data_IF_781206792951
#
_entry.id   IF_781206792951
#
_cell.length_a   1.000
_cell.length_b   1.000
_cell.length_c   1.000
_cell.angle_alpha   90.00
_cell.angle_beta   90.00
_cell.angle_gamma   90.00
#
_symmetry.space_group_name_H-M   'P 1'
#
loop_
_entity.id
_entity.type
_entity.pdbx_description
1 polymer ?
#
# COMPACT_ATOMS: atom_id res chain seq x y z
N UNK A 1 27.27 4.43 -11.42
CA UNK A 1 28.14 5.28 -11.46
C UNK A 1 29.78 4.69 -12.15
N UNK A 2 30.55 5.96 -13.22
CA UNK A 2 31.62 5.25 -13.29
C UNK A 2 32.53 5.51 -12.61
N UNK A 3 34.11 5.60 -12.09
CA UNK A 3 34.92 5.90 -11.41
C UNK A 3 35.38 6.99 -12.13
N UNK A 4 35.35 8.70 -10.82
CA UNK A 4 35.68 9.69 -11.37
C UNK A 4 34.88 10.59 -11.70
N UNK A 5 33.55 10.55 -11.70
CA UNK A 5 32.43 11.37 -12.22
C UNK A 5 31.63 12.14 -10.45
N UNK A 6 31.75 13.38 -10.27
CA UNK A 6 31.08 14.21 -9.79
C UNK A 6 29.87 13.64 -9.39
N UNK A 7 29.07 12.85 -8.63
CA UNK A 7 28.02 12.16 -8.65
C UNK A 7 26.60 12.96 -9.08
N UNK A 8 27.06 14.37 -8.63
CA UNK A 8 25.96 15.41 -8.16
C UNK A 8 25.15 16.24 -9.51
N UNK A 9 26.12 15.42 -10.36
CA UNK A 9 25.16 16.41 -11.90
C UNK A 9 25.03 15.46 -13.30
N UNK A 10 24.74 14.60 -13.23
CA UNK A 10 24.55 13.60 -14.13
C UNK A 10 23.74 12.24 -14.26
N UNK A 11 23.12 12.32 -12.87
CA UNK A 11 22.59 10.85 -12.39
C UNK A 11 21.31 11.72 -11.57
N UNK A 12 20.05 11.61 -11.91
CA UNK A 12 18.86 11.95 -11.36
C UNK A 12 18.15 10.77 -11.01
N UNK A 13 18.15 10.30 -9.81
CA UNK A 13 17.98 8.85 -9.54
C UNK A 13 15.89 9.61 -9.49
N UNK A 14 15.18 8.39 -9.81
CA UNK A 14 13.97 8.62 -10.40
C UNK A 14 13.27 8.54 -8.60
N UNK A 15 12.75 9.32 -8.05
CA UNK A 15 11.55 9.60 -6.73
C UNK A 15 10.61 9.32 -6.65
N UNK A 16 9.96 9.36 -5.86
CA UNK A 16 8.78 9.30 -4.81
C UNK A 16 7.52 10.87 -5.61
N UNK A 17 8.91 11.63 -5.45
CA UNK A 17 8.49 13.17 -5.84
C UNK A 17 8.36 13.48 -7.44
N UNK A 18 9.35 12.60 -7.74
CA UNK A 18 8.49 12.52 -9.14
C UNK A 18 7.56 12.08 -9.95
N UNK A 19 6.90 11.16 -9.13
CA UNK A 19 5.73 9.90 -9.73
C UNK A 19 4.88 11.07 -8.75
N UNK A 20 4.69 11.91 -8.08
CA UNK A 20 3.75 12.84 -7.44
C UNK A 20 3.97 13.92 -8.47
N UNK A 21 4.70 14.69 -8.77
CA UNK A 21 5.04 15.88 -9.82
C UNK A 21 4.07 14.79 -11.04
N UNK A 22 4.65 14.27 -11.52
CA UNK A 22 3.77 13.55 -12.93
C UNK A 22 2.30 12.98 -12.52
N UNK A 23 2.00 12.82 -10.78
CA UNK A 23 0.41 12.25 -11.07
C UNK A 23 -0.28 13.24 -11.42
N UNK A 24 0.62 14.88 -10.39
CA UNK A 24 -0.46 16.25 -10.55
C UNK A 24 -0.74 16.69 -11.43
N UNK A 25 0.84 16.88 -13.17
CA UNK A 25 0.35 16.79 -14.28
C UNK A 25 -0.53 16.50 -14.71
N UNK A 26 -0.72 14.80 -14.47
CA UNK A 26 -1.79 14.15 -15.59
C UNK A 26 -3.30 15.14 -15.06
N UNK A 27 -4.12 14.98 -13.85
CA UNK A 27 -4.69 15.13 -13.08
C UNK A 27 -5.36 16.92 -13.37
N UNK A 28 -4.05 17.39 -13.74
CA UNK A 28 -4.33 19.15 -14.81
C UNK A 28 -4.63 18.44 -16.19
N UNK A 29 -3.79 17.52 -17.15
CA UNK A 29 -4.20 17.82 -18.01
C UNK A 29 -5.52 17.07 -18.77
N UNK A 30 -6.31 16.22 -17.42
CA UNK A 30 -7.22 15.74 -17.65
C UNK A 30 -8.61 16.74 -16.94
N UNK A 31 -8.07 17.62 -16.21
CA UNK A 31 -9.17 19.01 -15.95
C UNK A 31 -9.64 19.87 -17.10
N UNK A 32 -8.05 19.99 -17.90
CA UNK A 32 -8.47 20.88 -18.83
C UNK A 32 -8.26 20.32 -20.04
N UNK A 33 -8.42 19.18 -20.27
CA UNK A 33 -8.58 18.12 -21.74
C UNK A 33 -9.73 18.84 -22.46
N UNK A 34 -10.18 19.99 -22.20
CA UNK A 34 -11.33 20.67 -23.77
C UNK A 34 -10.28 22.20 -24.19
N UNK A 35 -9.02 22.32 -23.08
CA UNK A 35 -7.88 22.89 -23.93
C UNK A 35 -6.93 22.44 -24.44
N UNK A 36 -6.47 21.49 -23.61
CA UNK A 36 -5.40 20.73 -23.78
C UNK A 36 -5.47 19.19 -25.01
N UNK A 37 -5.79 19.74 -26.44
CA UNK A 37 -5.96 18.88 -27.52
C UNK A 37 -4.88 17.40 -27.63
N UNK A 38 -3.72 17.61 -27.20
CA UNK A 38 -2.74 16.79 -27.54
C UNK A 38 -1.35 16.72 -25.84
N UNK A 39 -1.13 15.77 -24.93
CA UNK A 39 -0.20 15.75 -24.50
C UNK A 39 1.05 14.59 -24.95
N UNK A 40 2.07 15.25 -25.18
CA UNK A 40 3.33 13.23 -25.53
C UNK A 40 4.06 13.65 -24.29
N UNK A 41 4.22 12.28 -24.30
CA UNK A 41 5.64 11.65 -23.21
C UNK A 41 6.81 12.57 -24.12
N UNK A 42 7.55 13.84 -23.99
CA UNK A 42 8.63 14.08 -24.20
C UNK A 42 9.79 12.90 -23.74
N UNK A 43 9.58 12.61 -22.38
CA UNK A 43 10.49 11.79 -21.64
C UNK A 43 11.33 10.83 -22.31
N UNK A 44 10.41 10.17 -23.36
CA UNK A 44 10.83 8.98 -23.72
C UNK A 44 12.29 9.23 -24.99
N UNK A 45 12.22 10.85 -25.31
CA UNK A 45 13.43 11.52 -25.96
C UNK A 45 14.28 11.99 -25.05
N UNK A 46 13.78 12.56 -23.95
CA UNK A 46 14.75 13.74 -23.17
C UNK A 46 14.88 13.19 -21.73
N UNK A 47 16.47 11.95 -21.76
CA UNK A 47 16.50 11.21 -20.68
C UNK A 47 17.00 12.06 -18.94
N UNK A 48 15.90 12.57 -18.40
CA UNK A 48 15.76 13.05 -16.96
C UNK A 48 15.14 12.17 -16.20
N UNK A 49 13.90 11.32 -16.43
CA UNK A 49 13.48 10.65 -15.62
C UNK A 49 12.38 9.74 -17.23
N UNK A 50 13.60 8.73 -16.81
CA UNK A 50 12.93 7.19 -17.79
C UNK A 50 12.09 6.66 -16.66
N UNK A 51 11.31 6.14 -17.82
CA UNK A 51 10.12 5.43 -17.39
C UNK A 51 10.21 4.22 -17.38
N UNK A 52 12.02 3.65 -18.18
CA UNK A 52 12.15 2.35 -17.70
C UNK A 52 13.83 2.20 -17.96
N UNK A 53 14.39 2.10 -16.68
CA UNK A 53 15.97 1.93 -16.51
C UNK A 53 16.21 0.75 -16.71
N UNK A 54 17.84 0.56 -17.40
CA UNK A 54 17.73 -0.66 -17.47
C UNK A 54 19.42 -1.18 -16.60
N UNK A 55 19.14 -2.35 -15.81
CA UNK A 55 20.37 -2.00 -14.76
C UNK A 55 21.43 -2.83 -15.60
N UNK A 56 22.60 -2.56 -15.37
CA UNK A 56 23.48 -2.49 -16.16
C UNK A 56 24.65 -4.07 -15.94
N UNK A 57 24.30 -4.68 -14.56
CA UNK A 57 24.98 -5.88 -14.26
C UNK A 57 23.73 -7.00 -14.70
N UNK A 58 23.01 -6.89 -14.78
CA UNK A 58 22.35 -7.86 -14.95
C UNK A 58 21.46 -7.78 -16.78
N UNK A 59 21.75 -6.53 -16.88
CA UNK A 59 20.30 -6.18 -18.42
C UNK A 59 19.11 -6.08 -18.11
N UNK A 60 18.07 -6.29 -16.91
CA UNK A 60 17.21 -6.11 -16.87
C UNK A 60 16.09 -5.05 -16.95
N UNK A 61 15.08 -5.15 -17.61
CA UNK A 61 14.43 -3.70 -17.38
C UNK A 61 13.65 -3.28 -16.28
N UNK A 62 14.09 -2.03 -15.51
CA UNK A 62 13.32 -2.03 -14.24
C UNK A 62 12.31 -0.73 -14.36
N UNK A 63 11.33 -0.91 -14.05
CA UNK A 63 10.25 -0.12 -14.02
C UNK A 63 10.21 1.21 -13.12
N UNK A 64 9.94 2.64 -13.57
CA UNK A 64 10.35 3.65 -12.31
C UNK A 64 9.18 3.39 -11.56
N UNK A 65 8.73 4.81 -10.65
CA UNK A 65 7.75 5.28 -10.19
C UNK A 65 7.09 6.04 -10.96
N UNK A 66 7.58 6.57 -11.93
CA UNK A 66 7.07 7.37 -12.59
C UNK A 66 5.81 6.76 -14.44
N UNK A 67 7.25 5.33 -14.43
CA UNK A 67 5.99 4.42 -15.27
C UNK A 67 4.66 3.90 -14.60
N UNK A 68 5.05 3.69 -13.28
CA UNK A 68 3.19 2.85 -12.93
C UNK A 68 2.17 4.24 -12.43
N UNK A 69 2.84 5.58 -12.37
CA UNK A 69 2.09 6.67 -12.31
C UNK A 69 1.37 6.85 -13.41
N UNK A 70 1.92 6.61 -15.31
CA UNK A 70 1.52 6.74 -16.14
C UNK A 70 0.39 5.35 -16.56
N UNK A 71 1.01 3.78 -15.87
CA UNK A 71 0.19 2.79 -15.83
C UNK A 71 -1.04 3.03 -15.72
N UNK A 72 -1.33 3.54 -14.13
CA UNK A 72 -2.25 3.84 -13.36
C UNK A 72 -3.34 5.03 -14.06
N UNK A 73 -2.33 6.05 -14.62
CA UNK A 73 -3.71 6.83 -16.28
C UNK A 73 -4.05 6.40 -17.65
N UNK A 74 -3.43 5.42 -17.48
CA UNK A 74 -3.86 5.08 -18.84
C UNK A 74 -5.39 4.67 -19.08
N UNK A 75 -5.96 4.66 -18.43
CA UNK A 75 -7.44 4.36 -18.60
C UNK A 75 -8.10 5.76 -19.21
N UNK A 76 -7.33 6.77 -18.41
CA UNK A 76 -8.14 7.93 -19.38
C UNK A 76 -7.61 8.53 -20.82
N UNK A 77 -7.14 7.85 -21.55
CA UNK A 77 -7.01 7.73 -22.65
C UNK A 77 -8.05 7.61 -23.54
N UNK A 78 -8.09 8.68 -24.41
CA UNK A 78 -9.14 8.40 -25.65
C UNK A 78 -10.63 8.37 -24.32
N UNK A 79 -10.72 8.99 -23.21
CA UNK A 79 -11.87 8.89 -22.27
C UNK A 79 -12.34 10.29 -22.63
N UNK A 80 -13.73 10.36 -22.19
CA UNK A 80 -14.54 11.77 -21.89
C UNK A 80 -14.23 11.79 -20.49
N UNK A 81 -13.65 13.12 -20.40
CA UNK A 81 -13.35 14.05 -18.89
C UNK A 81 -14.39 14.45 -18.40
N UNK A 82 -14.63 13.97 -17.21
CA UNK A 82 -16.46 14.36 -16.28
C UNK A 82 -15.18 15.45 -15.08
N UNK A 83 -16.20 16.59 -14.73
CA UNK A 83 -16.29 17.74 -14.40
C UNK A 83 -15.80 17.20 -12.77
N UNK A 84 -14.75 17.50 -12.00
CA UNK A 84 -14.74 16.95 -10.43
C UNK A 84 -14.72 18.42 -10.06
N UNK A 85 -15.87 18.13 -8.90
CA UNK A 85 -16.32 19.13 -8.32
C UNK A 85 -16.40 18.61 -6.71
N UNK A 86 -15.58 19.53 -6.04
CA UNK A 86 -16.06 19.74 -4.46
C UNK A 86 -16.53 20.20 -3.75
N UNK A 87 -17.21 19.08 -2.95
CA UNK A 87 -18.73 20.15 -2.23
C UNK A 87 -17.88 20.64 -1.04
N UNK A 88 -17.67 21.77 -0.99
CA UNK A 88 -16.74 22.72 0.22
C UNK A 88 -15.36 22.97 -0.04
N UNK A 89 -14.48 23.50 0.77
CA UNK A 89 -13.38 24.40 0.08
C UNK A 89 -12.58 23.10 0.46
N UNK A 90 -11.16 22.87 -0.59
CA UNK A 90 -10.72 21.91 -1.15
C UNK A 90 -9.56 22.06 0.09
N UNK A 91 -8.51 21.16 0.81
CA UNK A 91 -8.18 20.91 2.01
C UNK A 91 -6.68 22.05 1.37
N UNK A 92 -6.20 22.71 2.21
CA UNK A 92 -4.94 23.65 1.89
C UNK A 92 -3.99 23.34 2.92
N UNK A 93 -2.97 23.28 2.47
CA UNK A 93 -2.10 23.32 3.31
C UNK A 93 -0.83 24.34 3.03
N UNK A 94 -0.49 25.78 4.14
CA UNK A 94 0.92 26.72 3.86
C UNK A 94 1.81 25.74 3.88
N UNK A 95 2.70 26.24 3.02
CA UNK A 95 4.41 25.85 2.72
C UNK A 95 5.24 26.98 2.06
N UNK A 96 6.12 27.58 2.64
CA UNK A 96 6.38 28.74 2.69
C UNK A 96 5.92 29.73 2.61
N UNK A 97 4.95 30.31 3.06
CA UNK A 97 3.88 31.39 3.36
C UNK A 97 2.58 31.34 1.91
N UNK A 98 2.86 30.26 1.08
CA UNK A 98 1.89 30.18 0.24
C UNK A 98 0.99 28.70 0.50
N UNK A 99 -0.54 29.03 0.31
CA UNK A 99 -1.39 27.95 0.30
C UNK A 99 -1.70 27.27 -0.89
N UNK A 100 -0.74 25.64 -0.65
CA UNK A 100 -1.32 24.81 -1.56
C UNK A 100 -2.32 23.75 -1.53
N UNK A 101 -3.07 23.34 -2.47
CA UNK A 101 -3.94 22.34 -2.70
C UNK A 101 -3.40 21.39 -1.95
N UNK A 102 -4.02 20.28 -1.49
CA UNK A 102 -3.33 19.24 -0.93
C UNK A 102 -4.06 17.89 -1.48
N UNK A 103 -4.91 17.88 -2.51
CA UNK A 103 -5.92 16.80 -3.14
C UNK A 103 -5.76 17.15 -4.32
N UNK A 104 -5.32 16.58 -5.18
CA UNK A 104 -5.80 16.09 -6.82
C UNK A 104 -6.49 15.29 -6.89
N UNK A 105 -7.60 15.19 -7.86
CA UNK A 105 -8.63 14.30 -8.33
C UNK A 105 -8.36 14.66 -9.63
N UNK A 106 -8.95 14.04 -11.05
CA UNK A 106 -9.76 14.07 -12.26
C UNK A 106 -10.45 12.63 -12.17
N UNK A 107 -11.11 12.97 -12.86
CA UNK A 107 -12.27 11.46 -13.37
C UNK A 107 -12.46 11.63 -14.92
N UNK A 108 -12.30 10.62 -15.43
CA UNK A 108 -12.96 10.22 -16.80
C UNK A 108 -13.76 8.95 -16.69
N UNK A 109 -14.52 9.27 -18.20
CA UNK A 109 -15.62 8.08 -18.39
C UNK A 109 -15.16 7.02 -19.43
N UNK A 110 -15.61 5.53 -19.73
CA UNK A 110 -15.15 5.00 -21.24
C UNK A 110 -16.00 3.93 -21.15
N UNK A 111 -16.84 3.74 -22.43
CA UNK A 111 -17.60 2.65 -22.16
C UNK A 111 -18.48 2.17 -21.46
N UNK A 112 -19.10 3.18 -21.04
CA UNK A 112 -20.16 3.01 -19.42
C UNK A 112 -19.57 2.90 -17.88
N UNK A 113 -18.10 3.18 -18.07
CA UNK A 113 -16.92 3.16 -16.46
C UNK A 113 -16.92 4.53 -16.82
N UNK A 114 -16.55 4.55 -15.26
CA UNK A 114 -16.18 5.60 -14.93
C UNK A 114 -14.47 5.49 -14.19
N UNK A 115 -13.32 6.29 -14.14
CA UNK A 115 -12.22 5.88 -13.48
C UNK A 115 -11.86 7.49 -12.54
N UNK A 116 -11.74 7.11 -11.28
CA UNK A 116 -11.35 8.54 -10.51
C UNK A 116 -9.92 8.32 -10.30
N UNK A 117 -9.16 9.27 -10.33
CA UNK A 117 -7.50 8.94 -10.00
C UNK A 117 -7.71 9.68 -8.12
N UNK A 118 -6.88 8.60 -7.44
CA UNK A 118 -7.15 8.51 -5.89
C UNK A 118 -6.33 8.35 -5.28
N UNK A 119 -5.18 9.41 -4.77
CA UNK A 119 -3.72 9.30 -4.12
C UNK A 119 -4.06 8.97 -2.99
N UNK A 120 -4.77 8.62 -2.30
CA UNK A 120 -5.44 8.51 -0.63
C UNK A 120 -5.61 7.24 -0.94
N UNK A 121 -5.85 5.98 -1.40
CA UNK A 121 -5.82 5.04 -2.06
C UNK A 121 -4.98 3.66 -1.95
N UNK A 122 -3.91 4.83 -2.43
CA UNK A 122 -2.53 3.87 -3.25
C UNK A 122 -1.69 4.20 -1.63
N UNK A 123 -1.13 5.41 -0.73
CA UNK A 123 -0.40 5.79 0.63
C UNK A 123 -0.65 4.92 1.02
N UNK A 124 -1.66 4.19 1.67
CA UNK A 124 -1.56 3.58 2.65
C UNK A 124 -1.25 1.73 2.42
N UNK A 125 -0.68 1.68 1.40
CA UNK A 125 -0.34 0.69 0.92
C UNK A 125 1.22 0.66 0.98
N UNK A 126 2.10 0.74 2.23
CA UNK A 126 3.16 1.60 2.30
C UNK A 126 4.04 2.02 1.89
N UNK A 127 3.14 3.51 1.53
CA UNK A 127 3.39 4.34 0.33
C UNK A 127 3.96 5.94 1.32
N UNK A 128 3.09 6.22 2.50
CA UNK A 128 3.57 6.50 3.60
C UNK A 128 3.11 8.19 3.67
N UNK A 129 3.19 8.37 1.97
CA UNK A 129 2.76 10.15 1.82
C UNK A 129 1.30 10.73 2.57
N UNK A 130 1.06 11.23 3.04
CA UNK A 130 -0.06 12.17 3.24
C UNK A 130 -0.01 13.37 2.31
N UNK A 131 -1.14 13.81 1.55
CA UNK A 131 -0.81 15.23 0.95
C UNK A 131 -2.13 15.71 1.81
N UNK A 132 -3.01 15.37 2.22
CA UNK A 132 -3.65 16.04 3.44
C UNK A 132 -3.38 15.73 4.63
N UNK A 133 -4.19 16.47 6.05
CA UNK A 133 -3.50 16.25 7.38
C UNK A 133 -4.19 14.79 7.72
N UNK A 134 -3.37 13.60 8.12
CA UNK A 134 -3.88 12.65 8.76
C UNK A 134 -4.99 12.91 9.85
N UNK A 135 -4.59 14.02 10.91
CA UNK A 135 -5.55 14.43 12.18
C UNK A 135 -6.39 14.95 12.13
N UNK A 136 -6.41 15.51 10.99
CA UNK A 136 -7.78 15.65 10.58
C UNK A 136 -9.02 14.71 10.17
N UNK A 137 -8.53 13.87 9.45
CA UNK A 137 -9.80 13.07 9.13
C UNK A 137 -10.75 12.47 9.83
N UNK A 138 -11.95 11.99 9.47
CA UNK A 138 -12.95 11.65 10.34
C UNK A 138 -12.79 10.30 10.84
N UNK A 139 -13.07 9.83 12.09
CA UNK A 139 -12.64 8.75 12.43
C UNK A 139 -13.22 7.34 11.05
N UNK A 140 -14.06 7.27 10.23
CA UNK A 140 -14.15 6.58 9.90
C UNK A 140 -13.56 6.43 8.23
N UNK A 141 -12.71 7.30 8.35
CA UNK A 141 -11.54 7.38 7.51
C UNK A 141 -10.60 6.66 7.78
N UNK A 142 -9.83 6.72 9.06
CA UNK A 142 -8.96 6.34 9.33
C UNK A 142 -9.42 4.84 9.39
N UNK A 143 -10.61 4.43 10.30
CA UNK A 143 -11.18 3.07 10.03
C UNK A 143 -10.60 2.64 8.82
N UNK A 144 -10.97 3.27 7.60
CA UNK A 144 -10.84 2.03 6.22
C UNK A 144 -9.37 2.55 6.00
N UNK A 145 -8.64 3.69 6.28
CA UNK A 145 -7.07 3.22 5.92
C UNK A 145 -6.70 1.96 6.32
N UNK A 146 -7.10 1.87 7.83
CA UNK A 146 -6.17 1.00 8.59
C UNK A 146 -6.49 -0.14 7.88
N UNK A 147 -7.49 -0.91 7.37
CA UNK A 147 -8.02 -1.54 7.17
C UNK A 147 -7.17 -1.63 5.62
N UNK A 148 -6.59 -1.12 4.66
CA UNK A 148 -5.84 -0.92 3.73
C UNK A 148 -4.32 -1.10 4.08
N UNK A 149 -4.18 -0.29 5.63
CA UNK A 149 -2.74 -0.85 6.03
C UNK A 149 -2.22 -1.69 5.86
N UNK A 150 -2.87 -2.78 6.89
CA UNK A 150 -3.36 -3.73 7.54
C UNK A 150 -3.34 -5.12 6.12
N UNK A 151 -3.83 -4.63 4.99
CA UNK A 151 -3.09 -5.51 3.99
C UNK A 151 -2.73 -4.87 3.53
N UNK A 152 -1.15 -4.82 3.33
CA UNK A 152 -0.44 -4.30 2.55
C UNK A 152 -0.35 -4.30 1.31
N UNK A 153 0.70 -4.56 0.72
CA UNK A 153 1.42 -4.86 -0.50
C UNK A 153 1.73 -6.12 -0.89
N UNK A 154 1.65 -6.83 -2.41
CA UNK A 154 1.88 -7.90 -2.77
C UNK A 154 3.24 -8.92 -2.32
N UNK A 155 2.60 -9.89 -2.25
CA UNK A 155 3.77 -10.77 -1.93
C UNK A 155 5.10 -10.80 -2.94
N UNK A 156 6.46 -11.09 -1.76
CA UNK A 156 7.56 -10.95 -2.49
C UNK A 156 7.97 -9.27 -2.24
N UNK A 157 7.07 -8.16 -2.11
CA UNK A 157 7.60 -6.98 -2.60
C UNK A 157 7.92 -6.45 -1.33
N UNK A 158 8.27 -4.96 -1.38
CA UNK A 158 8.76 -3.93 -0.15
C UNK A 158 7.66 -3.71 1.18
N UNK A 159 6.41 -3.81 0.46
CA UNK A 159 5.15 -3.22 1.65
C UNK A 159 5.19 -3.94 2.82
N UNK A 160 4.67 -3.44 3.82
CA UNK A 160 4.60 -4.24 5.17
C UNK A 160 3.04 -4.91 5.03
N UNK A 161 2.75 -5.22 6.20
CA UNK A 161 1.95 -5.62 6.50
C UNK A 161 1.28 -7.08 6.15
N UNK A 162 0.17 -7.50 6.66
CA UNK A 162 -0.28 -8.72 5.36
C UNK A 162 -0.12 -8.46 4.35
N UNK A 163 -0.16 -9.49 3.52
CA UNK A 163 0.20 -9.49 1.89
C UNK A 163 -1.37 -9.75 1.62
N UNK A 164 -1.87 -8.90 0.25
CA UNK A 164 -2.73 -8.98 -0.38
C UNK A 164 -3.46 -10.63 -0.51
N UNK A 165 -2.48 -11.40 -1.17
CA UNK A 165 -2.39 -12.52 -1.30
C UNK A 165 -3.02 -13.78 -0.44
N UNK A 166 -2.37 -13.12 0.68
CA UNK A 166 -2.77 -13.90 2.58
C UNK A 166 -4.50 -13.92 2.13
N UNK A 167 -4.84 -12.12 2.28
CA UNK A 167 -6.28 -12.12 2.84
C UNK A 167 -6.91 -12.93 0.93
N UNK A 168 -6.47 -12.72 0.38
CA UNK A 168 -7.00 -13.22 -1.12
C UNK A 168 -7.28 -14.91 -0.51
N UNK A 169 -6.42 -15.76 -0.05
CA UNK A 169 -6.41 -17.12 -0.31
C UNK A 169 -7.30 -16.99 1.26
N UNK A 170 -7.79 -16.46 2.07
CA UNK A 170 -8.67 -16.57 3.68
C UNK A 170 -9.93 -16.43 3.01
N UNK A 171 -10.23 -15.30 2.25
CA UNK A 171 -11.58 -15.14 1.36
C UNK A 171 -11.94 -16.51 0.44
N UNK A 172 -11.11 -16.96 -0.29
CA UNK A 172 -11.53 -17.71 -1.36
C UNK A 172 -12.04 -19.30 -0.70
N UNK A 173 -11.12 -19.63 0.56
CA UNK A 173 -11.32 -20.32 1.43
C UNK A 173 -12.90 -20.24 2.18
N UNK A 174 -12.87 -19.09 2.39
CA UNK A 174 -14.42 -18.96 3.12
C UNK A 174 -15.66 -18.97 2.09
N UNK A 175 -15.44 -18.69 0.68
CA UNK A 175 -15.83 -18.61 0.00
C UNK A 175 -16.27 -20.35 -0.46
N UNK A 176 -15.24 -20.72 -0.90
CA UNK A 176 -15.18 -22.50 -1.36
C UNK A 176 -16.24 -23.57 0.03
N UNK A 177 -15.59 -22.69 1.36
CA UNK A 177 -16.65 -23.14 2.66
C UNK A 177 -18.50 -22.87 2.28
N UNK A 178 -18.30 -21.85 2.13
CA UNK A 178 -20.06 -21.31 2.19
C UNK A 178 -20.67 -21.98 0.79
N UNK A 179 -19.84 -22.66 -0.29
CA UNK A 179 -20.14 -22.99 -1.61
C UNK A 179 -20.16 -24.67 -1.35
N UNK A 180 -19.66 -25.39 -0.26
CA UNK A 180 -19.80 -26.41 0.24
C UNK A 180 -18.35 -27.35 -0.63
N UNK A 181 -17.44 -26.45 -1.28
CA UNK A 181 -16.52 -26.82 -1.91
C UNK A 181 -15.26 -27.77 -1.41
N UNK A 182 -15.24 -29.09 -1.55
CA UNK A 182 -13.67 -29.97 -1.14
C UNK A 182 -12.75 -28.92 -1.26
N UNK A 183 -12.33 -28.26 -2.16
CA UNK A 183 -10.96 -27.49 -3.07
C UNK A 183 -11.09 -26.56 -2.92
N UNK A 184 -10.12 -25.27 -2.61
CA UNK A 184 -9.83 -23.68 -2.96
C UNK A 184 -9.40 -23.69 -4.31
N UNK A 185 -10.14 -23.20 -5.04
CA UNK A 185 -10.13 -23.15 -6.47
C UNK A 185 -9.38 -21.70 -7.25
N UNK A 186 -8.61 -21.06 -7.73
CA UNK A 186 -8.73 -19.80 -8.28
C UNK A 186 -7.76 -20.33 -9.57
N UNK A 187 -8.24 -19.48 -10.84
CA UNK A 187 -7.94 -19.07 -12.16
C UNK A 187 -7.84 -20.73 -12.68
N UNK A 188 -8.84 -21.58 -12.37
CA UNK A 188 -8.20 -23.30 -12.97
C UNK A 188 -7.63 -23.85 -12.41
N UNK A 189 -7.26 -23.47 -10.95
CA UNK A 189 -6.00 -24.10 -10.14
C UNK A 189 -6.19 -24.33 -8.69
N UNK A 190 -6.05 -25.53 -8.34
CA UNK A 190 -6.38 -25.90 -6.80
C UNK A 190 -5.20 -25.24 -5.74
N UNK A 191 -5.66 -24.94 -5.08
CA UNK A 191 -4.81 -23.97 -3.86
C UNK A 191 -4.19 -24.67 -2.29
N UNK A 192 -3.36 -25.40 -2.49
CA UNK A 192 -3.12 -26.63 -1.51
C UNK A 192 -3.04 -25.58 -0.04
N UNK A 193 -3.55 -27.12 0.66
CA UNK A 193 -4.15 -26.95 1.86
C UNK A 193 -3.22 -26.06 3.10
N UNK A 194 -1.46 -26.29 2.91
CA UNK A 194 -0.33 -25.94 3.68
C UNK A 194 -0.64 -24.30 3.29
N UNK A 195 -0.88 -23.69 2.36
CA UNK A 195 -0.70 -22.26 1.82
C UNK A 195 -2.27 -21.39 2.56
N UNK A 196 -3.39 -22.59 2.40
CA UNK A 196 -4.46 -21.98 3.21
C UNK A 196 -3.88 -22.25 4.86
N UNK A 197 -3.50 -23.24 5.02
CA UNK A 197 -2.98 -22.81 6.88
C UNK A 197 -1.84 -21.80 7.51
N UNK A 198 -1.21 -21.51 6.40
CA UNK A 198 -0.18 -20.19 6.57
C UNK A 198 -0.75 -19.25 6.34
N UNK A 199 -1.44 -18.95 6.15
CA UNK A 199 -2.65 -17.49 5.27
C UNK A 199 -3.06 -17.36 6.93
N UNK A 200 -4.07 -18.28 7.18
CA UNK A 200 -4.87 -17.92 8.34
C UNK A 200 -4.10 -17.62 9.43
N UNK A 201 -2.86 -18.68 9.73
CA UNK A 201 -1.96 -18.57 10.83
C UNK A 201 -1.61 -17.36 10.84
N UNK A 202 -1.13 -16.45 10.10
CA UNK A 202 -0.28 -15.15 9.45
C UNK A 202 -1.84 -13.89 9.84
N UNK A 203 -2.51 -14.15 9.44
CA UNK A 203 -3.80 -13.19 9.52
C UNK A 203 -3.85 -12.95 10.89
N UNK A 204 -4.36 -14.36 11.69
CA UNK A 204 -4.71 -14.05 13.13
C UNK A 204 -3.24 -13.85 14.19
N UNK A 205 -1.88 -14.14 13.99
CA UNK A 205 -0.89 -14.20 14.45
C UNK A 205 -0.40 -12.30 14.43
N UNK A 206 -0.88 -11.48 12.71
CA UNK A 206 -0.66 -10.42 12.96
C UNK A 206 -1.96 -9.47 13.74
N UNK A 207 -2.85 -10.25 13.20
CA UNK A 207 -4.04 -9.42 14.68
C UNK A 207 -4.00 -9.44 15.62
N UNK A 208 -3.27 -10.70 16.13
CA UNK A 208 -3.45 -10.50 17.89
C UNK A 208 -1.97 -9.91 18.21
N UNK A 209 -1.14 -9.47 17.27
CA UNK A 209 0.35 -8.43 17.43
C UNK A 209 -0.59 -6.96 17.34
N UNK A 210 -0.93 -6.70 16.55
CA UNK A 210 -1.63 -5.51 16.31
C UNK A 210 -2.50 -5.23 17.84
N UNK A 211 -3.70 -6.38 18.18
CA UNK A 211 -4.15 -6.02 19.69
C UNK A 211 -3.36 -5.93 20.61
N UNK A 212 -2.46 -6.44 20.80
CA UNK A 212 -1.68 -6.39 21.78
C UNK A 212 -1.04 -5.26 21.78
N UNK A 213 0.01 -4.73 20.73
CA UNK A 213 0.56 -3.69 20.98
C UNK A 213 -0.68 -2.39 20.79
N UNK A 214 -1.70 -2.47 20.48
CA UNK A 214 -2.74 -1.12 20.88
C UNK A 214 -3.04 -1.37 22.25
N UNK A 215 -3.40 -2.18 23.01
CA UNK A 215 -3.82 -2.42 24.16
C UNK A 215 -2.27 -1.64 25.12
N UNK A 216 -1.11 -2.10 24.90
CA UNK A 216 0.36 -1.52 25.49
C UNK A 216 0.22 -0.28 25.01
N UNK A 217 -0.27 0.42 23.89
CA UNK A 217 -0.35 1.95 23.76
C UNK A 217 -1.57 2.54 24.75
N UNK A 218 -2.21 1.68 24.91
CA UNK A 218 -3.44 2.73 25.65
C UNK A 218 -3.33 2.70 26.53
N UNK A 219 -2.47 1.38 27.64
CA UNK A 219 -1.89 1.56 28.93
C UNK A 219 -0.76 3.06 28.98
N UNK A 220 -0.24 3.04 28.31
CA UNK A 220 1.29 3.61 28.76
C UNK A 220 0.87 5.43 28.20
N UNK A 221 -0.26 5.52 27.55
CA UNK A 221 -0.68 7.11 26.94
C UNK A 221 -2.06 7.96 27.12
N UNK A 222 -2.71 6.95 27.75
CA UNK A 222 -4.36 7.24 27.79
C UNK A 222 -4.93 7.82 26.45
N UNK A 223 -4.50 7.45 25.37
CA UNK A 223 -4.74 8.48 24.51
C UNK A 223 -6.69 7.70 23.91
N UNK A 224 -7.01 7.82 22.87
CA UNK A 224 -8.21 7.27 22.41
C UNK A 224 -7.57 5.57 21.05
N UNK A 225 -8.87 5.06 21.29
CA UNK A 225 -8.56 3.72 20.68
C UNK A 225 -8.03 4.00 18.79
N UNK A 226 -8.90 5.43 18.51
CA UNK A 226 -8.70 5.62 17.09
C UNK A 226 -7.80 5.77 16.67
N UNK A 227 -7.29 6.33 17.54
CA UNK A 227 -5.23 6.95 17.48
C UNK A 227 -4.53 6.13 17.43
N UNK A 228 -4.66 5.12 18.56
CA UNK A 228 -3.87 4.35 19.16
C UNK A 228 -3.93 3.17 18.05
N UNK A 229 -4.56 2.47 17.42
CA UNK A 229 -5.13 1.64 16.53
C UNK A 229 -4.81 2.17 15.38
N UNK A 230 -4.72 3.73 14.70
CA UNK A 230 -4.17 4.27 13.50
C UNK A 230 -2.37 3.97 13.72
N UNK A 231 -1.91 4.36 14.73
CA UNK A 231 -0.30 4.20 14.79
C UNK A 231 -0.06 3.17 15.06
N UNK A 232 -0.37 2.22 15.43
CA UNK A 232 0.08 0.94 15.51
C UNK A 232 -0.24 -0.21 14.58
N UNK A 233 -1.33 0.17 13.44
CA UNK A 233 -1.45 -0.78 12.45
C UNK A 233 -0.36 -0.11 11.26
N UNK A 234 -0.69 1.48 11.21
CA UNK A 234 0.79 2.08 10.38
C UNK A 234 2.16 1.41 10.68
N UNK A 235 2.85 1.47 12.07
CA UNK A 235 4.22 0.81 12.02
C UNK A 235 3.62 -0.79 11.84
N UNK A 236 3.15 -1.55 11.94
CA UNK A 236 3.20 -2.54 11.66
C UNK A 236 3.32 -2.84 10.34
N UNK A 237 2.44 -1.92 9.56
CA UNK A 237 2.69 -1.95 8.13
C UNK A 237 3.62 -1.62 7.51
N UNK A 238 4.61 -1.03 8.09
CA UNK A 238 5.50 -0.09 8.01
C UNK A 238 4.91 1.26 7.00
N UNK A 239 3.65 1.55 7.28
CA UNK A 239 2.98 2.39 6.75
C UNK A 239 3.26 4.29 6.16
N UNK A 240 3.91 4.26 7.41
CA UNK A 240 4.59 5.48 7.84
C UNK A 240 3.65 6.72 7.55
N UNK A 241 2.02 6.57 7.93
CA UNK A 241 1.04 7.23 7.91
C UNK A 241 0.94 8.00 9.37
N UNK A 242 0.64 8.63 9.42
CA UNK A 242 0.17 8.94 11.22
C UNK A 242 -0.50 9.72 11.48
N UNK A 243 -1.69 10.46 12.75
CA UNK A 243 -2.37 10.89 12.66
C UNK A 243 -1.67 12.17 13.71
N UNK A 244 -0.44 12.07 13.72
CA UNK A 244 0.80 13.29 14.30
C UNK A 244 0.66 12.97 15.81
N UNK A 245 0.63 12.12 16.15
CA UNK A 245 1.01 12.32 17.40
C UNK A 245 2.23 11.20 18.26
N UNK A 246 2.77 10.57 16.69
CA UNK A 246 4.36 9.82 17.24
C UNK A 246 4.99 10.52 18.14
N UNK A 247 5.32 11.69 16.86
CA UNK A 247 6.37 12.38 18.04
C UNK A 247 6.07 12.91 19.25
N UNK A 248 5.13 13.19 19.91
CA UNK A 248 4.97 13.27 21.43
C UNK A 248 4.78 12.11 22.52
N UNK A 249 4.59 11.22 21.68
CA UNK A 249 4.45 9.51 22.19
C UNK A 249 5.85 9.24 23.50
N UNK A 250 5.74 9.30 24.52
CA UNK A 250 6.35 8.54 25.48
C UNK A 250 7.65 7.57 25.18
N UNK A 251 8.69 7.71 25.44
CA UNK A 251 9.84 6.78 25.07
C UNK A 251 9.52 5.36 25.45
N UNK A 252 8.84 4.88 26.01
CA UNK A 252 8.39 3.29 25.91
C UNK A 252 7.76 3.04 24.75
N UNK A 253 6.69 4.01 24.26
CA UNK A 253 5.80 3.83 23.36
C UNK A 253 6.05 3.65 22.01
N UNK A 254 7.25 4.69 21.72
CA UNK A 254 8.25 4.50 21.32
C UNK A 254 9.25 3.24 20.45
N UNK A 255 9.69 2.70 21.89
CA UNK A 255 9.93 1.48 21.67
C UNK A 255 8.81 0.41 21.09
N UNK A 256 7.39 0.29 21.41
CA UNK A 256 6.52 -0.70 20.73
C UNK A 256 6.47 -0.62 19.49
N UNK A 257 6.48 0.65 19.17
CA UNK A 257 6.40 1.20 17.52
C UNK A 257 7.40 0.63 16.66
N UNK A 258 8.85 0.84 17.55
CA UNK A 258 10.08 0.39 16.80
C UNK A 258 10.15 -1.06 16.35
N UNK A 259 9.54 -1.66 17.22
CA UNK A 259 9.83 -3.07 17.49
C UNK A 259 8.49 -3.57 16.83
N UNK A 260 7.17 -3.02 16.07
CA UNK A 260 6.14 -3.10 15.62
C UNK A 260 6.67 -2.94 14.20
N UNK A 261 7.33 -1.81 14.22
CA UNK A 261 7.98 -1.96 12.09
C UNK A 261 9.43 -2.84 12.55
N UNK A 262 9.58 -3.84 12.86
CA UNK A 262 11.10 -4.87 13.01
C UNK A 262 9.95 -5.79 12.23
N UNK A 263 8.89 -5.92 13.17
CA UNK A 263 8.02 -7.13 12.82
C UNK A 263 7.67 -7.34 11.93
N UNK A 264 6.45 -6.03 11.70
CA UNK A 264 6.10 -6.10 10.18
C UNK A 264 6.88 -6.12 8.94
N UNK A 265 8.22 -5.57 9.06
CA UNK A 265 8.97 -5.35 7.60
C UNK A 265 9.71 -7.34 7.91
N UNK A 266 10.26 -7.57 8.92
CA UNK A 266 10.73 -9.08 8.93
C UNK A 266 9.49 -10.23 8.48
N UNK A 267 8.54 -9.78 9.56
CA UNK A 267 7.26 -11.38 9.34
C UNK A 267 7.65 -11.71 7.78
N UNK A 268 6.88 -10.71 6.89
CA UNK A 268 6.96 -11.29 5.50
C UNK A 268 8.28 -11.51 5.17
N UNK A 269 9.56 -11.91 5.06
CA UNK A 269 10.52 -12.57 4.93
C UNK A 269 10.41 -13.93 5.63
N UNK A 270 10.50 -13.53 6.44
CA UNK A 270 10.47 -14.91 7.84
C UNK A 270 9.42 -15.48 7.42
N UNK A 271 8.07 -15.54 6.83
CA UNK A 271 7.17 -16.22 6.46
C UNK A 271 7.47 -17.20 5.08
N UNK A 272 8.30 -16.24 4.02
CA UNK A 272 8.26 -16.92 3.07
C UNK A 272 9.47 -17.76 3.12
N UNK A 273 10.60 -17.29 3.99
CA UNK A 273 11.67 -18.57 4.25
C UNK A 273 10.87 -19.83 4.83
N UNK A 274 9.66 -19.30 6.26
CA UNK A 274 9.34 -20.45 6.74
C UNK A 274 8.44 -21.63 5.34
N UNK A 275 7.71 -20.88 4.66
CA UNK A 275 7.04 -21.76 3.95
C UNK A 275 8.15 -22.71 2.81
N UNK A 276 9.07 -21.59 2.42
CA UNK A 276 10.14 -22.50 1.87
C UNK A 276 10.60 -23.74 2.43
N UNK A 277 10.89 -23.61 4.08
CA UNK A 277 11.32 -24.80 4.36
C UNK A 277 10.77 -25.90 5.27
N UNK A 278 9.49 -25.49 4.64
CA UNK A 278 8.49 -26.77 5.75
C UNK A 278 8.54 -27.87 4.57
N UNK A 279 9.57 -28.85 4.84
CA UNK A 279 9.02 -30.14 4.28
C UNK A 279 9.50 -31.09 5.70
N UNK A 280 8.21 -31.36 6.88
CA UNK A 280 8.26 -32.35 7.45
C UNK A 280 7.44 -33.40 6.88
N UNK A 281 7.73 -34.53 6.55
CA UNK A 281 7.03 -35.75 6.58
C UNK A 281 6.61 -36.73 7.71
N UNK A 282 5.59 -36.36 8.25
CA UNK A 282 4.87 -37.34 9.27
C UNK A 282 4.67 -38.94 8.84
N UNK A 283 5.45 -39.44 9.43
CA UNK A 283 5.20 -41.48 8.92
C UNK A 283 3.98 -41.68 9.91
N UNK A 284 3.74 -40.80 11.02
CA UNK A 284 2.92 -41.28 11.83
C UNK A 284 1.25 -40.44 12.23
N UNK A 285 0.78 -40.65 12.16
CA UNK A 285 -0.79 -39.95 12.21
C UNK A 285 -1.50 -40.76 13.64
N UNK A 286 -2.09 -39.90 14.07
CA UNK A 286 -2.80 -39.87 14.84
C UNK A 286 -4.35 -40.11 14.59
N UNK A 287 -5.22 -41.09 15.62
CA UNK A 287 -6.75 -41.27 15.35
C UNK A 287 -7.35 -39.80 14.83
N UNK A 288 -8.30 -39.78 13.98
CA UNK A 288 -8.91 -38.47 13.67
C UNK A 288 -10.38 -38.40 14.69
N UNK A 289 -9.96 -37.00 15.53
CA UNK A 289 -10.95 -36.84 16.38
C UNK A 289 -11.92 -35.37 15.86
N UNK A 290 -13.29 -35.32 16.00
CA UNK A 290 -14.13 -34.27 15.16
C UNK A 290 -14.65 -33.25 16.06
N UNK A 291 -13.82 -32.10 17.01
CA UNK A 291 -14.43 -31.71 17.92
C UNK A 291 -15.05 -30.79 17.28
N UNK A 292 -16.31 -30.34 18.11
CA UNK A 292 -17.61 -29.37 17.53
C UNK A 292 -17.43 -27.96 17.78
N UNK A 293 -17.35 -27.42 16.62
CA UNK A 293 -16.83 -26.22 16.18
C UNK A 293 -17.72 -25.63 16.21
N UNK A 294 -18.16 -23.93 16.92
CA UNK A 294 -19.31 -23.54 16.45
C UNK A 294 -19.42 -22.23 15.34
#
# INVERSE_FOLDING_TARGET
VDEGTNPGFLYQQNTLRDALVASTHFDTFHRYARRISMANIAQTVNVLQAMILTDPDSGALVLTPTYHVFEMNTGHHDAGSLDVRFKGDLPTRTVDGSALATLSVSASTKDGTALASLFAGVMPRSGGFSTVDVDQMHEGTWLLLDALMFVGGGSASTAGGIKVTTLAVMLLAIVAEGRGDRDVEAFGRRIPRESLQVAIAVGFVSATIVLVSSLLLLAMTGLTLDRVLFEVISAFATCGLSTGITADLPTPAKYVLVVLMFIGRTGTMTLAAALALRNRRRVIRYPEERPIIG
#
